data_IF_485711816756
#
_entry.id   IF_485711816756
#
_cell.length_a   1.000
_cell.length_b   1.000
_cell.length_c   1.000
_cell.angle_alpha   90.00
_cell.angle_beta   90.00
_cell.angle_gamma   90.00
#
_symmetry.space_group_name_H-M   'P 1'
#
loop_
_entity.id
_entity.type
_entity.pdbx_description
1 polymer ?
#
# COMPACT_ATOMS: atom_id res chain seq x y z
N UNK A 1 -4.35 -2.17 10.70
CA UNK A 1 -5.79 -2.23 9.78
C UNK A 1 -5.84 -1.41 8.60
N UNK A 2 -6.57 -1.09 8.32
CA UNK A 2 -7.25 -0.76 6.85
C UNK A 2 -5.69 -0.72 5.47
N UNK A 3 -4.53 -0.11 5.90
CA UNK A 3 -3.45 0.12 5.54
C UNK A 3 -3.01 -0.92 5.31
N UNK A 4 -3.28 -2.16 6.05
CA UNK A 4 -2.22 -3.64 5.84
C UNK A 4 -3.00 -4.71 5.05
N UNK A 5 -4.40 -4.37 4.44
CA UNK A 5 -5.49 -4.90 3.96
C UNK A 5 -5.05 -4.42 2.45
N UNK A 6 -4.30 -3.60 2.34
CA UNK A 6 -3.77 -3.18 0.49
C UNK A 6 -3.11 -4.36 0.05
N UNK A 7 -2.05 -4.48 0.39
CA UNK A 7 -1.93 -5.81 -0.37
C UNK A 7 -2.67 -7.23 -0.30
N UNK A 8 -3.88 -7.00 -0.02
CA UNK A 8 -4.78 -8.61 0.12
C UNK A 8 -6.16 -7.94 -0.99
N UNK A 9 -5.85 -7.11 -1.63
CA UNK A 9 -6.89 -6.61 -2.47
C UNK A 9 -6.48 -6.70 -3.39
N UNK A 10 -7.51 -7.00 -4.39
CA UNK A 10 -7.09 -7.50 -6.01
C UNK A 10 -6.14 -6.20 -6.81
N UNK A 11 -5.23 -6.51 -7.50
CA UNK A 11 -4.43 -5.79 -8.33
C UNK A 11 -4.81 -4.52 -9.33
N UNK A 12 -6.47 -4.75 -9.57
CA UNK A 12 -7.02 -3.60 -10.46
C UNK A 12 -7.27 -2.34 -8.96
N UNK A 13 -7.47 -2.97 -7.92
CA UNK A 13 -8.31 -1.94 -6.63
C UNK A 13 -6.85 -1.23 -6.08
N UNK A 14 -5.44 -2.00 -6.01
CA UNK A 14 -4.78 -1.48 -5.52
C UNK A 14 -3.53 -0.72 -6.24
N UNK A 15 -3.89 -0.73 -7.49
CA UNK A 15 -3.85 0.15 -9.06
C UNK A 15 -4.69 1.38 -8.44
N UNK A 16 -5.62 0.90 -8.91
CA UNK A 16 -6.90 2.85 -8.97
C UNK A 16 -6.39 3.23 -7.59
N UNK A 17 -6.11 2.79 -6.65
CA UNK A 17 -6.16 3.36 -5.40
C UNK A 17 -4.63 4.08 -5.38
N UNK A 18 -3.60 3.48 -5.80
CA UNK A 18 -2.22 4.10 -5.86
C UNK A 18 -1.85 5.17 -7.03
N UNK A 19 -2.81 5.05 -8.11
CA UNK A 19 -3.46 6.16 -9.13
C UNK A 19 -3.76 7.44 -8.70
N UNK A 20 -5.06 7.39 -7.71
CA UNK A 20 -5.63 8.33 -7.01
C UNK A 20 -4.78 9.03 -6.21
N UNK A 21 -3.57 8.56 -5.80
CA UNK A 21 -2.60 8.78 -4.63
C UNK A 21 -1.48 9.22 -5.62
N UNK A 22 -1.05 9.08 -7.15
CA UNK A 22 -0.15 9.74 -7.33
C UNK A 22 1.39 8.56 -7.11
N UNK A 23 0.78 7.66 -7.08
CA UNK A 23 2.13 6.37 -6.86
C UNK A 23 2.21 5.31 -7.48
N UNK A 24 2.95 4.28 -7.61
CA UNK A 24 3.04 3.03 -7.82
C UNK A 24 2.47 2.06 -6.23
N UNK A 25 1.43 0.71 -6.73
CA UNK A 25 1.42 -0.20 -5.96
C UNK A 25 2.23 -0.64 -4.88
N UNK A 26 3.87 -0.60 -5.74
CA UNK A 26 4.61 -0.83 -5.30
C UNK A 26 5.19 0.11 -3.91
N UNK A 27 5.77 1.55 -4.07
CA UNK A 27 5.11 2.76 -3.53
C UNK A 27 4.89 2.45 -2.08
N UNK A 28 3.73 1.67 -2.11
CA UNK A 28 2.48 1.85 -1.37
C UNK A 28 2.57 0.54 -0.39
N UNK A 29 3.61 -0.12 -1.01
CA UNK A 29 3.83 -1.23 0.08
C UNK A 29 5.10 -1.18 0.48
N UNK A 30 6.36 -0.37 -0.21
CA UNK A 30 7.39 -0.05 0.85
C UNK A 30 6.90 0.41 2.15
N UNK A 31 6.38 1.70 2.03
CA UNK A 31 6.27 3.06 2.71
C UNK A 31 5.24 1.83 3.47
N UNK A 32 4.49 1.07 3.56
CA UNK A 32 3.05 0.25 4.78
C UNK A 32 4.49 -0.55 5.94
N UNK A 33 5.54 -1.09 4.69
CA UNK A 33 6.41 -1.79 5.01
C UNK A 33 7.70 -1.03 6.18
N UNK A 34 8.01 0.03 5.61
CA UNK A 34 8.86 0.90 6.50
C UNK A 34 8.23 1.38 7.78
N UNK A 35 6.36 1.86 7.69
CA UNK A 35 5.68 2.15 8.46
C UNK A 35 5.77 0.92 9.97
N UNK A 36 5.63 -0.10 9.35
CA UNK A 36 5.57 -1.15 10.61
C UNK A 36 7.07 -1.55 10.94
N UNK A 37 7.84 -1.33 10.53
CA UNK A 37 9.06 -1.50 11.51
C UNK A 37 9.99 -0.67 11.49
N UNK A 38 9.17 0.54 11.83
CA UNK A 38 9.24 1.97 12.77
C UNK A 38 8.66 1.36 14.18
N UNK A 39 7.57 0.87 14.43
CA UNK A 39 7.06 0.55 15.45
C UNK A 39 7.48 -0.65 16.23
N UNK A 40 8.58 -1.39 15.54
CA UNK A 40 9.21 -2.37 16.39
C UNK A 40 10.61 -2.07 16.78
#
# INVERSE_FOLDING_TARGET
DLCEQFPTLPMDLQRKIADELDRTPAEILKKLEDARNKII
#
